data_IF_376788356103
#
_entry.id   IF_376788356103
#
_cell.length_a   1.000
_cell.length_b   1.000
_cell.length_c   1.000
_cell.angle_alpha   90.00
_cell.angle_beta   90.00
_cell.angle_gamma   90.00
#
_symmetry.space_group_name_H-M   'P 1'
#
loop_
_entity.id
_entity.type
_entity.pdbx_description
1 polymer ?
#
# COMPACT_ATOMS: atom_id res chain seq x y z
N UNK A 1 3.97 6.70 19.33
CA UNK A 1 3.53 6.91 18.60
C UNK A 1 3.65 5.18 18.05
N UNK A 2 2.41 4.56 18.10
CA UNK A 2 2.09 2.97 17.70
C UNK A 2 2.19 2.97 16.44
N UNK A 3 1.82 2.06 15.64
CA UNK A 3 1.51 1.99 14.36
C UNK A 3 -0.14 1.88 14.38
N UNK A 4 0.18 2.89 12.59
CA UNK A 4 -1.49 2.96 12.69
C UNK A 4 -2.09 1.67 12.17
N UNK A 5 -3.19 1.45 12.37
CA UNK A 5 -3.46 0.59 11.83
C UNK A 5 -5.38 0.96 11.68
N UNK A 6 -5.52 0.53 10.26
CA UNK A 6 -7.20 0.96 10.04
C UNK A 6 -7.66 -0.31 9.62
N UNK A 7 -8.83 -0.71 9.01
CA UNK A 7 -9.66 -2.13 8.88
C UNK A 7 -10.21 -1.10 8.00
N UNK A 8 -10.47 -1.85 6.75
CA UNK A 8 -11.35 -1.91 5.85
C UNK A 8 -11.78 -2.86 5.37
N UNK A 9 -13.73 -2.84 4.63
CA UNK A 9 -13.84 -3.49 4.02
C UNK A 9 -13.77 -3.54 2.72
N UNK A 10 -12.97 -5.13 2.20
CA UNK A 10 -12.07 -5.29 0.54
C UNK A 10 -13.42 -5.99 0.11
N UNK A 11 -13.87 -5.45 -1.06
CA UNK A 11 -15.00 -6.33 -1.57
C UNK A 11 -14.12 -7.61 -2.71
N UNK A 12 -14.82 -8.48 -2.76
CA UNK A 12 -14.16 -9.94 -3.16
C UNK A 12 -13.22 -9.66 -4.16
N UNK A 13 -13.52 -8.78 -5.60
CA UNK A 13 -12.94 -8.63 -6.41
C UNK A 13 -11.93 -7.08 -6.25
N UNK A 14 -11.22 -6.82 -5.50
CA UNK A 14 -10.58 -5.64 -5.25
C UNK A 14 -9.33 -6.34 -5.84
N UNK A 15 -8.61 -5.27 -6.92
CA UNK A 15 -7.50 -5.36 -7.37
C UNK A 15 -6.69 -4.68 -6.26
N UNK A 16 -5.14 -4.94 -6.55
CA UNK A 16 -4.08 -4.12 -5.68
C UNK A 16 -3.91 -2.78 -6.49
N UNK A 17 -4.40 -2.51 -7.41
CA UNK A 17 -4.98 -0.94 -8.02
C UNK A 17 -5.83 -0.37 -7.18
N UNK A 18 -7.04 -0.76 -7.21
CA UNK A 18 -8.21 -0.11 -6.00
C UNK A 18 -7.79 0.04 -4.68
N UNK A 19 -6.92 -1.22 -4.36
CA UNK A 19 -6.48 -0.92 -2.70
C UNK A 19 -5.90 0.12 -2.43
N UNK A 20 -4.82 0.05 -3.91
CA UNK A 20 -3.73 1.47 -2.93
C UNK A 20 -4.23 2.43 -3.42
N UNK A 21 -5.41 2.90 -4.27
CA UNK A 21 -5.91 4.03 -4.43
C UNK A 21 -6.77 4.57 -3.51
N UNK A 22 -7.56 3.20 -3.04
CA UNK A 22 -8.24 3.41 -1.75
C UNK A 22 -7.35 3.99 -0.85
N UNK A 23 -6.64 3.57 -0.38
CA UNK A 23 -5.76 3.86 1.13
C UNK A 23 -4.40 5.33 0.62
N UNK A 24 -4.22 5.58 -0.72
CA UNK A 24 -4.02 7.24 -0.90
C UNK A 24 -5.18 7.83 -1.01
N UNK A 25 -6.23 7.59 -1.00
CA UNK A 25 -7.16 8.70 -1.35
C UNK A 25 -7.73 8.54 0.31
N UNK A 26 -7.67 7.55 0.91
CA UNK A 26 -8.26 8.13 2.97
C UNK A 26 -7.00 8.83 3.15
N UNK A 27 -5.93 9.13 2.62
CA UNK A 27 -4.89 10.08 3.55
C UNK A 27 -4.49 9.21 5.03
N UNK A 28 -4.57 7.84 4.96
CA UNK A 28 -3.84 7.13 6.06
C UNK A 28 -2.77 7.10 6.18
N UNK A 29 -1.86 7.14 5.16
CA UNK A 29 -0.42 7.34 4.99
C UNK A 29 0.04 8.43 5.33
N UNK A 30 1.38 8.50 6.16
CA UNK A 30 1.71 9.07 7.01
C UNK A 30 3.41 8.64 6.17
N UNK A 31 3.76 10.08 5.27
CA UNK A 31 5.11 10.40 5.06
C UNK A 31 5.97 11.33 5.89
N UNK A 32 7.23 10.74 5.89
CA UNK A 32 7.97 11.67 6.82
C UNK A 32 9.06 12.72 5.80
N UNK A 33 9.45 13.61 5.97
CA UNK A 33 10.31 14.58 5.27
C UNK A 33 12.05 13.57 4.86
N UNK A 34 11.86 12.55 5.21
CA UNK A 34 13.08 11.76 4.95
C UNK A 34 12.40 10.53 4.55
N UNK A 35 11.30 10.13 4.40
CA UNK A 35 10.68 9.22 3.70
C UNK A 35 9.61 9.53 2.47
N UNK A 36 9.60 9.41 1.48
CA UNK A 36 8.92 9.83 0.37
C UNK A 36 8.87 8.35 -0.28
N UNK A 37 8.58 7.42 0.19
CA UNK A 37 7.93 6.20 -0.23
C UNK A 37 7.99 4.98 0.54
N UNK A 38 6.59 4.20 0.70
CA UNK A 38 5.92 3.55 1.51
C UNK A 38 5.96 2.14 0.58
N UNK A 39 6.04 1.14 1.15
CA UNK A 39 6.20 0.03 0.52
C UNK A 39 5.25 -0.85 1.02
N UNK A 40 4.38 -1.17 0.00
CA UNK A 40 3.19 -1.77 0.33
C UNK A 40 3.45 -3.49 0.44
N UNK A 41 3.12 -4.08 1.38
CA UNK A 41 3.29 -5.61 1.37
C UNK A 41 2.15 -6.59 2.19
N UNK A 42 2.03 -7.31 1.45
CA UNK A 42 0.73 -8.48 1.63
C UNK A 42 0.88 -9.72 1.99
N UNK A 43 0.84 -10.13 3.23
CA UNK A 43 1.32 -11.62 3.94
C UNK A 43 2.46 -11.82 4.12
N UNK A 44 3.40 -10.30 4.30
CA UNK A 44 5.10 -10.57 3.80
C UNK A 44 5.52 -10.24 2.60
N UNK A 45 4.49 -10.47 1.64
CA UNK A 45 5.10 -10.48 -0.08
C UNK A 45 4.75 -8.74 -0.35
N UNK A 46 5.97 -8.28 -1.02
CA UNK A 46 6.05 -6.45 -1.72
C UNK A 46 4.82 -6.85 -2.99
N UNK A 47 4.04 -6.23 -3.18
CA UNK A 47 2.70 -5.88 -4.38
C UNK A 47 2.74 -4.22 -4.88
N UNK A 48 3.67 -3.39 -3.64
CA UNK A 48 3.41 -2.57 -4.41
C UNK A 48 4.41 -1.14 -3.82
N UNK A 49 4.46 0.22 -4.34
CA UNK A 49 5.46 1.13 -3.58
C UNK A 49 4.60 2.06 -4.23
N UNK A 50 4.10 3.05 -2.73
CA UNK A 50 3.52 4.14 -2.88
C UNK A 50 4.43 5.40 -2.52
N UNK A 51 4.23 6.05 -3.49
CA UNK A 51 5.52 7.21 -3.34
C UNK A 51 4.13 8.75 -2.69
N UNK A 52 5.05 9.42 -2.16
CA UNK A 52 4.56 10.52 -1.27
C UNK A 52 4.08 11.74 -2.23
N UNK A 53 2.98 12.46 -1.92
CA UNK A 53 2.45 13.41 -2.97
C UNK A 53 3.18 14.78 -3.41
N UNK A 54 3.87 14.82 -1.93
CA UNK A 54 5.07 15.84 -1.91
C UNK A 54 6.13 15.48 -2.34
N UNK A 55 6.66 14.30 -2.83
CA UNK A 55 7.61 14.49 -3.88
C UNK A 55 7.58 15.05 -4.93
N UNK A 56 8.37 15.66 -5.40
CA UNK A 56 8.55 16.24 -7.46
C UNK A 56 10.02 15.91 -7.66
N UNK A 57 9.17 15.22 -8.98
CA UNK A 57 8.43 15.35 -9.37
C UNK A 57 7.44 14.62 -8.85
N UNK A 58 6.20 14.75 -9.05
CA UNK A 58 5.17 13.56 -8.24
C UNK A 58 5.05 12.41 -9.64
N UNK A 59 5.37 10.92 -8.05
CA UNK A 59 5.38 9.72 -9.04
C UNK A 59 4.11 8.87 -9.03
N UNK A 60 3.64 8.41 -9.82
CA UNK A 60 2.87 7.42 -9.85
C UNK A 60 2.72 5.81 -8.83
N UNK A 61 2.18 5.33 -8.29
CA UNK A 61 2.47 4.03 -7.40
C UNK A 61 3.21 2.69 -8.65
N UNK A 62 4.25 2.32 -7.96
CA UNK A 62 4.76 1.23 -8.70
C UNK A 62 4.25 0.14 -8.26
N UNK A 63 3.90 -1.05 -9.06
CA UNK A 63 3.16 -2.32 -9.17
C UNK A 63 4.29 -3.41 -9.06
N UNK A 64 4.20 -3.84 -8.45
CA UNK A 64 5.59 -5.19 -8.23
C UNK A 64 4.70 -6.17 -8.28
N UNK A 65 3.62 -6.72 -8.34
CA UNK A 65 2.71 -7.49 -8.98
C UNK A 65 1.93 -6.96 -9.93
N UNK A 66 0.93 -7.86 -10.46
CA UNK A 66 0.26 -7.37 -11.32
C UNK A 66 -1.23 -6.34 -10.75
N UNK A 67 -1.20 -5.12 -11.49
CA UNK A 67 -2.24 -4.21 -10.51
C UNK A 67 -3.21 -4.77 -10.57
N UNK A 68 -4.20 -5.41 -11.36
CA UNK A 68 -5.43 -6.62 -11.86
C UNK A 68 -5.43 -7.78 -10.66
N UNK A 69 -4.36 -7.72 -9.83
CA UNK A 69 -4.45 -8.86 -9.27
C UNK A 69 -5.24 -8.55 -8.02
N UNK A 70 -6.10 -10.12 -7.49
CA UNK A 70 -7.13 -9.89 -6.56
C UNK A 70 -5.98 -9.76 -5.41
N UNK A 71 -6.59 -8.98 -4.28
CA UNK A 71 -5.46 -8.62 -3.18
C UNK A 71 -5.81 -10.52 -2.22
N UNK A 72 -7.05 -10.91 -2.99
CA UNK A 72 -7.34 -12.54 -1.95
C UNK A 72 -6.57 -13.41 -2.54
N UNK A 73 -5.85 -12.96 -3.80
CA UNK A 73 -5.06 -14.15 -4.13
C UNK A 73 -3.74 -14.56 -3.93
N UNK A 74 -3.55 -13.13 -3.02
CA UNK A 74 -2.05 -13.03 -2.33
C UNK A 74 -2.36 -13.16 -0.71
N UNK A 75 -2.95 -12.36 -0.20
CA UNK A 75 -3.36 -13.38 1.28
C UNK A 75 -4.69 -14.12 1.52
N UNK A 76 -4.22 -15.28 1.68
CA UNK A 76 -5.21 -16.45 2.25
C UNK A 76 -5.70 -16.54 3.35
N UNK A 77 -5.16 -16.11 4.32
CA UNK A 77 -5.71 -16.39 5.66
C UNK A 77 -5.13 -14.68 6.45
N UNK A 78 -6.43 -13.84 6.99
CA UNK A 78 -6.17 -12.34 7.83
C UNK A 78 -5.53 -11.05 6.35
N UNK A 79 -6.70 -10.90 5.96
CA UNK A 79 -5.76 -9.72 4.67
C UNK A 79 -4.88 -8.92 5.82
N UNK A 80 -3.85 -9.03 6.56
CA UNK A 80 -2.75 -8.08 6.81
C UNK A 80 -1.79 -6.96 5.77
N UNK A 81 -2.41 -6.13 5.60
CA UNK A 81 -1.56 -4.76 4.41
C UNK A 81 -0.99 -4.06 5.15
N UNK A 82 0.47 -3.98 5.06
CA UNK A 82 1.32 -3.26 5.48
C UNK A 82 2.05 -2.31 4.69
N UNK A 83 1.79 -0.96 5.46
CA UNK A 83 2.44 0.01 4.39
C UNK A 83 4.18 0.38 5.58
N UNK A 84 5.27 -0.14 5.08
CA UNK A 84 6.43 0.41 5.93
C UNK A 84 7.63 1.43 5.03
N UNK A 85 7.84 2.17 5.40
CA UNK A 85 9.16 2.49 5.27
C UNK A 85 10.18 1.68 4.92
N UNK A 86 10.85 2.09 3.45
CA UNK A 86 12.30 0.70 3.66
C UNK A 86 13.42 1.87 4.55
N UNK A 87 13.48 0.67 5.51
CA UNK A 87 15.53 1.22 6.12
C UNK A 87 15.81 1.42 5.10
N UNK A 88 16.77 2.02 4.87
CA UNK A 88 18.33 1.94 3.78
C UNK A 88 18.87 2.08 5.18
#
# INVERSE_FOLDING_TARGET
MGPLAQTFEIPDRCSIEDLVNAVVASRFLQYSSTHTALHCRIAGKEVAVVFSPYEVPAREPLFVVASDAAVQSIATTDCEVEFVFERT
#
